data_IF_921558241692
#
_entry.id   IF_921558241692
#
_cell.length_a   1.000
_cell.length_b   1.000
_cell.length_c   1.000
_cell.angle_alpha   90.00
_cell.angle_beta   90.00
_cell.angle_gamma   90.00
#
_symmetry.space_group_name_H-M   'P 1'
#
loop_
_entity.id
_entity.type
_entity.pdbx_description
1 polymer ?
#
# COMPACT_ATOMS: atom_id res chain seq x y z
N UNK A 1 30.35 -12.46 -17.14
CA UNK A 1 30.33 -10.41 -17.32
C UNK A 1 29.94 -10.06 -16.45
N UNK A 2 28.72 -11.11 -15.89
CA UNK A 2 27.74 -9.68 -14.47
C UNK A 2 28.96 -10.03 -13.29
N UNK A 3 29.48 -11.48 -12.83
CA UNK A 3 30.39 -11.90 -11.84
C UNK A 3 30.74 -10.66 -11.44
N UNK A 4 31.88 -10.18 -12.26
CA UNK A 4 33.10 -9.00 -12.31
C UNK A 4 32.55 -7.83 -11.48
N UNK A 5 30.97 -7.54 -12.70
CA UNK A 5 30.76 -6.19 -12.02
C UNK A 5 29.73 -6.24 -10.75
N UNK A 6 29.78 -7.37 -9.74
CA UNK A 6 29.46 -7.31 -8.63
C UNK A 6 30.38 -7.24 -7.87
N UNK A 7 31.54 -8.08 -8.36
CA UNK A 7 32.66 -8.07 -7.09
C UNK A 7 33.19 -6.64 -7.56
N UNK A 8 33.52 -5.98 -8.63
CA UNK A 8 33.88 -4.95 -8.64
C UNK A 8 32.91 -3.59 -8.05
N UNK A 9 31.65 -3.59 -7.95
CA UNK A 9 31.15 -2.82 -7.09
C UNK A 9 31.14 -3.27 -5.49
N UNK A 10 31.87 -4.12 -5.24
CA UNK A 10 31.86 -4.71 -3.60
C UNK A 10 33.57 -3.40 -3.03
N UNK A 11 34.25 -3.11 -3.65
CA UNK A 11 35.31 -2.59 -3.55
C UNK A 11 35.50 -1.22 -3.34
N UNK A 12 34.46 -0.36 -3.52
CA UNK A 12 34.14 1.46 -2.89
C UNK A 12 33.36 1.42 -2.12
N UNK A 13 33.80 1.91 -0.73
CA UNK A 13 32.63 3.29 0.18
C UNK A 13 31.79 2.23 0.85
N UNK A 14 31.72 2.73 1.95
CA UNK A 14 31.53 2.19 3.40
C UNK A 14 29.62 2.53 3.48
N UNK A 15 28.68 2.64 2.20
CA UNK A 15 27.39 3.30 2.46
C UNK A 15 26.52 2.06 1.98
N UNK A 16 27.08 0.79 2.43
CA UNK A 16 26.27 -0.81 1.70
C UNK A 16 25.57 -1.42 2.91
N UNK A 17 26.20 -0.85 4.19
CA UNK A 17 25.58 -1.95 5.53
C UNK A 17 24.50 -1.45 5.77
N UNK A 18 23.48 -0.45 5.82
CA UNK A 18 22.10 -0.36 5.63
C UNK A 18 21.38 -0.77 4.87
N UNK A 19 21.33 -1.44 3.77
CA UNK A 19 20.41 -2.38 2.72
C UNK A 19 20.17 -3.55 3.17
N UNK A 20 20.61 -4.07 4.27
CA UNK A 20 20.60 -5.48 4.40
C UNK A 20 19.66 -5.81 5.30
N UNK A 21 19.51 -4.60 5.97
CA UNK A 21 18.98 -4.82 7.59
C UNK A 21 17.19 -4.76 7.26
N UNK A 22 16.56 -4.38 5.86
CA UNK A 22 15.28 -4.73 5.74
C UNK A 22 14.38 -5.67 4.81
N UNK A 23 15.14 -6.57 4.84
CA UNK A 23 14.79 -8.18 4.38
C UNK A 23 14.23 -8.78 5.67
N UNK A 24 13.52 -9.53 5.47
CA UNK A 24 12.64 -9.84 6.71
C UNK A 24 13.95 -10.47 6.71
N UNK A 25 14.48 -11.22 7.96
CA UNK A 25 15.24 -12.54 8.46
C UNK A 25 15.20 -13.99 7.98
N UNK A 26 13.43 -14.00 7.96
CA UNK A 26 13.37 -15.32 6.98
C UNK A 26 14.19 -15.30 6.02
N UNK A 27 13.15 -14.35 5.00
CA UNK A 27 13.79 -13.87 3.64
C UNK A 27 15.57 -14.75 3.28
N UNK A 28 16.57 -13.52 4.23
CA UNK A 28 17.18 -13.98 4.25
C UNK A 28 17.98 -15.09 4.60
N UNK A 29 17.47 -15.88 5.09
CA UNK A 29 17.69 -17.28 5.41
C UNK A 29 17.68 -18.38 4.24
N UNK A 30 15.79 -17.68 3.90
CA UNK A 30 15.68 -18.71 2.60
C UNK A 30 16.56 -18.55 1.30
N UNK A 31 17.30 -17.44 1.11
CA UNK A 31 18.13 -16.83 0.30
C UNK A 31 19.29 -17.44 0.24
N UNK A 32 19.95 -17.67 1.27
CA UNK A 32 21.17 -18.44 2.08
C UNK A 32 21.23 -19.90 1.48
N UNK A 33 19.99 -20.17 2.05
CA UNK A 33 19.38 -22.03 1.74
C UNK A 33 19.46 -22.43 0.45
N UNK A 34 19.15 -21.18 -0.61
CA UNK A 34 18.75 -21.82 -2.00
C UNK A 34 19.92 -21.77 -2.65
N UNK A 35 21.29 -20.63 -1.91
CA UNK A 35 22.41 -20.68 -2.76
C UNK A 35 22.83 -22.00 -2.82
N UNK A 36 22.69 -22.83 -2.13
CA UNK A 36 23.11 -24.19 -1.92
C UNK A 36 22.82 -25.24 -2.82
N UNK A 37 21.40 -25.04 -3.07
CA UNK A 37 20.40 -25.89 -3.33
C UNK A 37 20.62 -25.68 -4.61
N UNK A 38 21.13 -26.62 -5.92
CA UNK A 38 20.66 -26.11 -7.70
C UNK A 38 19.44 -26.25 -7.95
N UNK A 39 19.14 -24.81 -7.15
CA UNK A 39 17.09 -24.53 -7.51
C UNK A 39 16.75 -23.45 -8.61
N UNK A 40 16.58 -23.48 -9.12
CA UNK A 40 15.57 -22.16 -10.08
C UNK A 40 14.90 -22.01 -9.84
N UNK A 41 15.45 -20.40 -9.12
CA UNK A 41 14.41 -19.09 -8.61
C UNK A 41 13.17 -18.49 -9.86
N UNK A 42 12.16 -19.04 -9.94
CA UNK A 42 11.05 -18.55 -11.07
C UNK A 42 10.13 -17.77 -10.44
N UNK A 43 10.03 -16.24 -10.75
CA UNK A 43 9.24 -15.12 -10.26
C UNK A 43 7.45 -15.65 -11.12
N UNK A 44 6.88 -15.76 -10.62
CA UNK A 44 5.00 -15.65 -10.71
C UNK A 44 4.40 -14.87 -10.22
N UNK A 45 3.84 -13.82 -10.87
CA UNK A 45 2.55 -13.04 -9.74
C UNK A 45 1.31 -13.13 -10.73
N UNK A 46 0.91 -14.56 -11.09
CA UNK A 46 -0.37 -14.77 -11.56
C UNK A 46 -0.89 -16.30 -11.09
N UNK A 47 -0.64 -16.34 -9.80
CA UNK A 47 -1.39 -17.12 -8.61
C UNK A 47 -1.52 -17.24 -7.60
N UNK A 48 -2.92 -17.66 -6.98
CA UNK A 48 -3.35 -17.49 -5.63
C UNK A 48 -2.74 -18.32 -4.56
N UNK A 49 -1.73 -17.37 -3.53
CA UNK A 49 -0.99 -18.00 -2.61
C UNK A 49 -1.75 -19.48 -1.95
N UNK A 50 -3.11 -19.85 -1.73
CA UNK A 50 -3.56 -20.90 -1.66
C UNK A 50 -3.74 -22.27 -2.25
N UNK A 51 -3.31 -21.79 -3.71
CA UNK A 51 -3.05 -22.86 -4.43
C UNK A 51 -1.57 -23.56 -5.11
N UNK A 52 -0.76 -23.61 -3.70
CA UNK A 52 0.29 -24.08 -3.48
C UNK A 52 0.31 -24.85 -2.59
N UNK A 53 -0.96 -24.74 -1.40
CA UNK A 53 -0.71 -25.79 -0.67
C UNK A 53 -2.21 -26.62 -0.59
N UNK A 54 -2.46 -27.16 -2.52
CA UNK A 54 -3.29 -27.55 -2.69
C UNK A 54 -2.44 -28.79 -3.70
N UNK A 55 -1.02 -28.69 -4.00
CA UNK A 55 -0.71 -29.16 -4.87
C UNK A 55 -0.69 -29.55 -6.05
N UNK A 56 -1.81 -28.72 -6.73
CA UNK A 56 -2.49 -28.71 -7.95
C UNK A 56 -2.03 -27.01 -8.39
N UNK A 57 -0.90 -26.34 -9.38
CA UNK A 57 -1.24 -25.52 -9.90
C UNK A 57 -2.29 -25.24 -10.51
N UNK A 58 -3.46 -24.10 -10.03
CA UNK A 58 -4.42 -24.02 -10.37
C UNK A 58 -4.65 -23.51 -11.81
N UNK A 59 -5.77 -23.09 -12.27
CA UNK A 59 -5.61 -22.11 -14.06
C UNK A 59 -4.81 -21.03 -13.55
N UNK A 60 -4.38 -20.47 -15.02
CA UNK A 60 -4.19 -19.05 -14.40
C UNK A 60 -4.93 -18.13 -13.92
N UNK A 61 -5.12 -17.56 -12.96
CA UNK A 61 -5.60 -16.71 -12.61
C UNK A 61 -5.56 -15.42 -13.31
N UNK A 62 -6.48 -15.08 -14.41
CA UNK A 62 -6.32 -13.81 -14.62
C UNK A 62 -6.45 -12.55 -14.16
N UNK A 63 -6.10 -12.20 -13.26
CA UNK A 63 -5.93 -10.88 -12.96
C UNK A 63 -6.02 -9.92 -13.69
N UNK A 64 -6.66 -8.98 -14.14
CA UNK A 64 -7.51 -8.45 -14.85
C UNK A 64 -7.61 -7.07 -13.55
N UNK A 65 -6.51 -6.67 -13.15
CA UNK A 65 -6.93 -5.72 -11.46
C UNK A 65 -7.71 -4.54 -12.62
N UNK A 66 -6.89 -4.43 -13.34
CA UNK A 66 -7.91 -3.00 -14.24
C UNK A 66 -9.44 -3.36 -14.42
N UNK A 67 -9.95 -4.33 -14.82
CA UNK A 67 -11.38 -4.29 -15.20
C UNK A 67 -12.03 -4.92 -13.60
N UNK A 68 -11.61 -5.22 -12.22
CA UNK A 68 -11.82 -5.10 -10.93
C UNK A 68 -12.06 -3.88 -10.82
N UNK A 69 -11.38 -2.72 -11.29
CA UNK A 69 -11.54 -1.33 -10.68
C UNK A 69 -12.42 -0.46 -11.29
N UNK A 70 -12.51 -0.99 -12.82
CA UNK A 70 -13.23 -0.34 -13.47
C UNK A 70 -14.85 -0.57 -13.25
N UNK A 71 -14.93 -2.00 -12.80
CA UNK A 71 -15.95 -2.27 -12.08
C UNK A 71 -16.56 -1.46 -11.58
N UNK A 72 -15.55 -1.51 -9.86
CA UNK A 72 -15.88 -1.00 -9.06
C UNK A 72 -16.10 0.64 -8.61
N UNK A 73 -15.17 1.76 -10.05
CA UNK A 73 -15.30 2.43 -10.08
C UNK A 73 -16.21 3.38 -11.25
N UNK A 74 -17.21 2.38 -11.74
CA UNK A 74 -17.92 2.50 -12.45
C UNK A 74 -19.07 3.10 -11.93
N UNK A 75 -19.41 3.09 -11.06
CA UNK A 75 -20.34 4.12 -9.80
C UNK A 75 -20.35 5.53 -9.74
N UNK A 76 -19.04 5.39 -10.57
CA UNK A 76 -18.52 6.85 -10.50
C UNK A 76 -18.08 7.75 -11.68
N UNK A 77 -18.91 7.36 -12.80
CA UNK A 77 -17.81 8.16 -13.89
C UNK A 77 -18.13 9.65 -14.39
N UNK A 78 -19.16 10.00 -13.69
CA UNK A 78 -19.35 11.51 -13.48
C UNK A 78 -18.52 12.46 -12.33
N UNK A 79 -17.74 11.72 -11.69
CA UNK A 79 -16.57 12.18 -10.77
C UNK A 79 -15.46 12.66 -11.37
N UNK A 80 -14.98 13.90 -11.28
CA UNK A 80 -13.78 14.73 -11.78
C UNK A 80 -13.43 15.51 -10.84
N UNK A 81 -11.85 15.40 -10.96
CA UNK A 81 -10.70 15.85 -10.21
C UNK A 81 -10.77 17.09 -10.37
N UNK A 82 -11.64 17.78 -11.25
CA UNK A 82 -11.90 19.64 -11.75
C UNK A 82 -12.81 20.09 -10.91
N UNK A 83 -12.98 20.79 -10.86
CA UNK A 83 -13.91 21.90 -9.90
C UNK A 83 -14.73 22.19 -11.33
N UNK A 84 -15.57 21.96 -11.36
CA UNK A 84 -17.12 23.31 -11.83
C UNK A 84 -16.84 24.50 -12.01
N UNK A 85 -16.85 24.85 -12.83
CA UNK A 85 -17.50 26.79 -12.88
C UNK A 85 -18.63 27.10 -12.04
N UNK A 86 -18.61 27.81 -11.08
CA UNK A 86 -19.87 28.17 -10.32
C UNK A 86 -20.22 27.17 -9.02
N UNK A 87 -19.58 26.26 -8.21
CA UNK A 87 -19.87 25.55 -7.52
C UNK A 87 -19.50 25.99 -6.35
N UNK A 88 -20.65 25.07 -5.32
CA UNK A 88 -19.48 25.56 -3.54
C UNK A 88 -18.95 24.89 -3.47
N UNK A 89 -17.91 25.53 -2.66
CA UNK A 89 -16.56 24.23 -2.06
C UNK A 89 -17.04 24.22 -0.58
N UNK A 90 -16.84 22.97 -0.35
CA UNK A 90 -16.50 22.23 0.69
C UNK A 90 -15.12 21.97 1.16
N UNK A 91 -14.85 21.58 2.09
CA UNK A 91 -13.61 21.43 3.04
C UNK A 91 -13.98 20.68 3.89
N UNK A 92 -13.50 19.54 4.22
CA UNK A 92 -13.72 18.32 5.14
C UNK A 92 -11.99 17.70 5.76
N UNK A 93 -12.44 17.74 7.28
CA UNK A 93 -10.72 17.19 7.07
C UNK A 93 -11.26 15.88 8.57
N UNK A 94 -10.32 15.19 8.71
CA UNK A 94 -10.50 14.32 10.10
C UNK A 94 -9.17 14.23 10.48
N UNK A 95 -9.43 14.50 12.09
CA UNK A 95 -8.50 14.03 12.45
C UNK A 95 -8.28 13.20 13.85
N UNK A 96 -6.69 12.59 14.03
CA UNK A 96 -7.02 11.49 14.82
C UNK A 96 -5.55 11.39 15.77
N UNK A 97 -5.59 11.90 17.19
CA UNK A 97 -4.64 11.87 18.11
C UNK A 97 -4.55 11.20 19.22
N UNK A 98 -3.26 10.84 19.46
CA UNK A 98 -3.00 9.88 20.86
C UNK A 98 -2.64 10.88 22.24
N UNK A 99 -3.96 11.05 22.79
CA UNK A 99 -3.56 11.93 24.32
C UNK A 99 -4.15 11.17 25.11
N UNK A 100 -3.85 10.20 26.36
CA UNK A 100 -4.34 9.51 27.20
C UNK A 100 -5.39 8.76 26.89
N UNK A 101 -4.45 8.51 25.37
CA UNK A 101 -5.97 7.30 24.06
C UNK A 101 -6.27 7.78 23.12
N UNK A 102 -7.25 6.82 22.23
CA UNK A 102 -6.83 7.57 20.73
C UNK A 102 -8.10 8.65 20.63
N UNK A 103 -7.77 9.58 20.44
CA UNK A 103 -8.98 10.72 20.15
C UNK A 103 -9.22 11.07 18.67
N UNK A 104 -10.45 11.06 18.01
CA UNK A 104 -10.55 11.59 16.92
C UNK A 104 -11.85 12.44 16.61
N UNK A 105 -11.67 13.13 15.77
CA UNK A 105 -12.56 13.96 15.01
C UNK A 105 -12.74 14.70 13.48
N UNK A 106 -13.96 14.89 13.20
CA UNK A 106 -14.60 15.57 12.00
C UNK A 106 -14.52 17.17 11.89
N UNK A 107 -14.76 18.16 11.02
CA UNK A 107 -14.94 19.14 10.58
C UNK A 107 -15.13 19.20 8.67
N UNK A 108 -16.17 19.63 8.66
CA UNK A 108 -16.96 20.06 7.62
C UNK A 108 -16.94 21.54 7.46
N UNK A 109 -16.49 22.78 6.51
CA UNK A 109 -16.04 23.54 6.55
C UNK A 109 -16.41 24.39 5.18
N UNK A 110 -17.15 25.03 4.86
CA UNK A 110 -17.37 26.36 3.77
C UNK A 110 -16.90 27.35 3.88
N UNK A 111 -16.09 28.06 2.86
CA UNK A 111 -15.10 28.74 2.57
C UNK A 111 -14.16 29.38 4.52
N UNK A 112 -14.85 29.74 5.19
CA UNK A 112 -14.27 30.13 6.68
C UNK A 112 -14.92 29.82 7.61
N UNK A 113 -16.69 29.19 7.55
CA UNK A 113 -17.32 28.93 8.58
C UNK A 113 -17.28 27.32 8.33
N UNK A 114 -17.56 26.97 9.67
CA UNK A 114 -17.68 25.84 10.44
C UNK A 114 -19.33 25.60 10.23
N UNK A 115 -19.52 24.47 9.21
CA UNK A 115 -21.00 23.61 9.00
C UNK A 115 -21.62 22.48 9.83
N UNK A 116 -20.60 21.68 9.86
CA UNK A 116 -20.39 20.55 11.32
C UNK A 116 -19.33 20.16 11.25
N UNK A 117 -19.36 19.51 12.85
CA UNK A 117 -18.40 18.86 13.40
C UNK A 117 -18.67 17.78 14.22
N UNK A 118 -17.68 17.10 15.09
CA UNK A 118 -17.79 16.21 16.00
C UNK A 118 -16.99 15.13 16.66
N UNK A 119 -17.06 14.64 17.20
CA UNK A 119 -16.05 13.61 17.75
C UNK A 119 -16.42 12.65 17.01
N UNK A 120 -15.38 11.56 16.90
CA UNK A 120 -15.79 9.95 16.57
C UNK A 120 -15.48 9.07 17.31
N UNK A 121 -15.97 7.64 16.94
CA UNK A 121 -15.46 6.99 18.06
C UNK A 121 -14.21 6.99 18.12
N UNK A 122 -13.75 6.12 19.40
CA UNK A 122 -12.84 5.99 19.99
C UNK A 122 -11.81 4.76 19.44
N UNK A 123 -10.68 4.91 18.89
CA UNK A 123 -9.51 4.25 18.29
C UNK A 123 -9.75 4.65 17.09
N UNK A 124 -10.78 5.22 16.24
CA UNK A 124 -10.24 6.13 14.80
C UNK A 124 -9.43 6.48 14.31
N UNK A 125 -8.71 5.67 13.44
CA UNK A 125 -7.97 6.28 12.55
C UNK A 125 -7.61 7.56 12.13
N UNK A 126 -6.55 8.23 11.49
CA UNK A 126 -6.79 9.41 10.74
C UNK A 126 -7.12 9.21 9.32
N UNK A 127 -7.32 8.44 8.58
CA UNK A 127 -7.51 7.61 7.36
C UNK A 127 -8.81 7.46 7.80
N UNK A 128 -9.59 6.67 8.49
CA UNK A 128 -10.89 6.62 9.08
C UNK A 128 -11.53 8.05 8.99
N UNK A 129 -11.18 8.52 9.76
CA UNK A 129 -11.57 10.32 10.27
C UNK A 129 -11.85 11.25 8.53
N UNK A 130 -10.86 11.17 8.07
CA UNK A 130 -10.68 11.76 6.30
C UNK A 130 -11.45 10.86 5.50
N UNK A 131 -12.08 9.70 5.56
CA UNK A 131 -13.25 8.83 5.14
C UNK A 131 -14.33 8.81 5.78
N UNK A 132 -14.29 9.80 6.82
CA UNK A 132 -15.98 9.80 7.54
C UNK A 132 -16.29 11.24 7.42
N UNK A 133 -15.10 12.25 7.27
CA UNK A 133 -15.57 13.73 7.46
C UNK A 133 -16.60 14.16 5.59
#
# INVERSE_FOLDING_TARGET
MLLKQIEDRQRTGPIWQEGIETLDKSLVVILEFLKYQDVEIVVTNIVNPASFLSGSMGEPVIHECLEAIEATCSSFLDLKDTLPENTETWSTDGSSCVISGRHAGYVVTMSREVIESGPLPTNTSAQKAEVTA
#
